data_IF_723544178946
#
_entry.id   IF_723544178946
#
_cell.length_a   1.000
_cell.length_b   1.000
_cell.length_c   1.000
_cell.angle_alpha   90.00
_cell.angle_beta   90.00
_cell.angle_gamma   90.00
#
_symmetry.space_group_name_H-M   'P 1'
#
loop_
_entity.id
_entity.type
_entity.pdbx_description
1 polymer ?
#
# COMPACT_ATOMS: atom_id res chain seq x y z
N UNK A 1 -12.37 17.64 -7.81
CA UNK A 1 -11.90 16.06 -7.31
C UNK A 1 -10.83 16.48 -6.40
N UNK A 2 -11.03 15.14 -5.59
CA UNK A 2 -9.93 15.32 -4.64
C UNK A 2 -9.15 13.90 -4.60
N UNK A 3 -7.68 13.69 -5.18
CA UNK A 3 -7.60 12.25 -5.45
C UNK A 3 -6.44 12.07 -4.02
N UNK A 4 -6.33 10.73 -3.96
CA UNK A 4 -5.48 9.68 -3.01
C UNK A 4 -4.57 8.92 -4.03
N UNK A 5 -3.55 9.17 -3.64
CA UNK A 5 -2.48 8.89 -4.22
C UNK A 5 -1.55 7.66 -3.03
N UNK A 6 -1.92 6.23 -3.04
CA UNK A 6 -1.12 5.68 -1.87
C UNK A 6 0.24 4.57 -2.57
N UNK A 7 0.99 4.98 -1.67
CA UNK A 7 2.39 5.01 -1.59
C UNK A 7 2.79 3.87 -0.42
N UNK A 8 3.84 3.21 -0.48
CA UNK A 8 4.66 2.50 0.24
C UNK A 8 6.25 3.19 0.26
N UNK A 9 6.68 3.81 1.43
CA UNK A 9 8.12 3.95 1.71
C UNK A 9 8.76 2.54 1.84
N UNK A 10 8.90 2.05 0.44
CA UNK A 10 9.93 0.39 0.66
C UNK A 10 10.94 0.69 -0.45
N UNK A 11 10.59 1.96 -1.06
CA UNK A 11 11.97 2.15 -2.29
C UNK A 11 11.10 3.38 -3.02
N UNK A 12 12.18 3.64 -3.89
CA UNK A 12 12.35 4.95 -4.71
C UNK A 12 11.52 4.69 -5.81
N UNK A 13 11.08 3.65 -6.76
CA UNK A 13 10.76 3.18 -7.88
C UNK A 13 8.78 3.79 -7.58
N UNK A 14 8.24 3.45 -6.54
CA UNK A 14 6.83 3.66 -6.76
C UNK A 14 6.85 5.38 -6.29
N UNK A 15 7.67 5.53 -5.26
CA UNK A 15 7.69 7.01 -4.80
C UNK A 15 7.77 8.11 -5.89
N UNK A 16 8.76 7.58 -6.83
CA UNK A 16 8.77 8.34 -7.90
C UNK A 16 7.57 8.13 -9.04
N UNK A 17 6.45 7.22 -9.39
CA UNK A 17 5.81 7.14 -9.65
C UNK A 17 4.14 7.88 -8.91
N UNK A 18 4.45 7.94 -7.80
CA UNK A 18 3.24 8.80 -7.25
C UNK A 18 3.56 10.08 -7.35
N UNK A 19 4.77 10.56 -7.50
CA UNK A 19 5.26 12.13 -7.23
C UNK A 19 4.77 12.35 -8.97
N UNK A 20 5.35 11.65 -9.84
CA UNK A 20 4.86 12.37 -11.03
C UNK A 20 3.29 12.11 -11.88
N UNK A 21 2.63 11.32 -11.24
CA UNK A 21 1.23 11.11 -10.89
C UNK A 21 0.90 12.45 -10.94
N UNK A 22 0.92 12.61 -9.28
CA UNK A 22 0.88 14.21 -8.05
C UNK A 22 0.91 15.35 -9.63
N UNK A 23 2.16 15.28 -9.78
CA UNK A 23 2.71 16.78 -10.53
C UNK A 23 1.65 16.65 -11.95
N UNK A 24 1.64 15.88 -12.40
CA UNK A 24 0.39 15.82 -13.39
C UNK A 24 -1.41 16.07 -13.44
N UNK A 25 -1.31 15.50 -11.78
CA UNK A 25 -2.85 16.03 -11.59
C UNK A 25 -2.83 17.36 -11.18
N UNK A 26 -1.84 17.86 -10.30
CA UNK A 26 -1.65 19.45 -9.87
C UNK A 26 -1.67 20.15 -11.18
N UNK A 27 -0.96 20.20 -12.08
CA UNK A 27 -1.24 21.12 -13.53
C UNK A 27 -2.65 21.18 -14.15
N UNK A 28 -3.16 20.46 -13.91
CA UNK A 28 -4.74 20.27 -14.45
C UNK A 28 -5.71 21.00 -13.27
N UNK A 29 -5.29 21.24 -12.13
CA UNK A 29 -5.95 21.97 -11.09
C UNK A 29 -6.59 20.73 -10.22
N UNK A 30 -6.27 19.58 -9.78
CA UNK A 30 -6.95 18.74 -9.37
C UNK A 30 -6.19 18.49 -7.98
N UNK A 31 -6.95 18.42 -7.02
CA UNK A 31 -6.35 18.13 -5.73
C UNK A 31 -5.94 16.69 -5.62
N UNK A 32 -4.47 16.88 -5.02
CA UNK A 32 -3.92 15.34 -4.79
C UNK A 32 -2.95 15.42 -3.30
N UNK A 33 -3.07 14.44 -2.71
CA UNK A 33 -2.18 14.08 -1.53
C UNK A 33 -1.72 12.70 -1.76
N UNK A 34 -0.39 12.81 -1.64
CA UNK A 34 0.37 11.47 -0.91
C UNK A 34 0.47 10.81 0.02
N UNK A 35 0.61 9.85 0.56
CA UNK A 35 0.48 9.03 1.48
C UNK A 35 0.84 7.71 1.40
N UNK A 36 1.68 7.59 2.60
CA UNK A 36 2.78 6.21 2.73
C UNK A 36 1.46 5.08 3.78
N UNK A 37 0.72 4.04 2.86
CA UNK A 37 -0.14 3.16 3.41
C UNK A 37 0.59 3.07 4.83
N UNK A 38 1.84 2.45 5.07
CA UNK A 38 2.29 1.88 6.07
C UNK A 38 2.58 2.91 7.21
N UNK A 39 2.62 3.88 7.29
CA UNK A 39 2.39 5.08 8.14
C UNK A 39 1.07 5.27 8.75
N UNK A 40 0.03 4.79 8.48
CA UNK A 40 -1.03 4.83 8.69
C UNK A 40 -1.40 3.49 9.84
N UNK A 41 -0.05 2.71 9.80
CA UNK A 41 -0.46 1.39 11.09
C UNK A 41 0.59 2.38 12.52
N UNK A 42 1.13 3.01 12.29
CA UNK A 42 2.33 3.89 12.74
C UNK A 42 3.96 4.07 12.02
N UNK A 43 4.08 5.24 12.40
CA UNK A 43 5.60 6.00 11.81
C UNK A 43 6.88 4.70 12.56
N UNK A 44 6.45 4.15 13.75
CA UNK A 44 7.44 3.36 14.08
C UNK A 44 7.62 2.07 12.99
N UNK A 45 6.41 1.72 12.93
CA UNK A 45 6.46 0.46 12.04
C UNK A 45 7.14 0.55 10.72
N UNK A 46 5.99 1.80 10.41
CA UNK A 46 6.48 1.87 8.68
C UNK A 46 8.03 1.96 8.46
N UNK A 47 9.08 3.09 9.13
CA UNK A 47 10.10 2.87 9.26
C UNK A 47 11.17 1.32 9.53
N UNK A 48 10.71 0.75 9.95
CA UNK A 48 11.21 -0.61 10.74
C UNK A 48 10.49 -1.68 9.23
N UNK A 49 9.87 -1.81 8.85
CA UNK A 49 9.45 -2.62 7.38
C UNK A 49 9.75 -2.20 6.50
N UNK A 50 10.27 -0.77 6.26
CA UNK A 50 10.81 0.05 5.09
C UNK A 50 12.32 -0.50 5.48
N UNK A 51 12.85 -0.32 6.48
CA UNK A 51 14.32 -0.85 6.74
C UNK A 51 14.77 -2.06 6.75
N UNK A 52 14.03 -3.14 6.67
CA UNK A 52 14.08 -4.69 6.87
C UNK A 52 13.38 -5.00 5.13
N UNK A 53 12.58 -4.39 4.58
CA UNK A 53 12.44 -4.24 2.98
C UNK A 53 14.06 -3.80 2.17
N UNK A 54 14.18 -2.47 2.68
CA UNK A 54 15.68 -2.12 1.76
C UNK A 54 16.68 -3.11 2.48
N UNK A 55 16.97 -3.76 3.07
CA UNK A 55 18.09 -4.35 3.96
C UNK A 55 17.96 -6.12 3.28
N UNK A 56 16.44 -6.59 3.09
CA UNK A 56 16.83 -7.98 2.26
C UNK A 56 16.59 -7.35 0.98
N UNK A 57 16.44 -6.70 0.22
CA UNK A 57 16.15 -5.93 -1.33
C UNK A 57 17.73 -6.38 -2.03
N UNK A 58 18.77 -5.73 -0.96
CA UNK A 58 20.21 -5.65 -1.19
C UNK A 58 21.34 -6.59 -0.69
N UNK A 59 20.45 -7.61 0.01
CA UNK A 59 21.37 -9.04 0.26
C UNK A 59 20.54 -9.78 -0.54
N UNK A 60 21.35 -11.16 -0.44
CA UNK A 60 20.60 -12.63 -0.89
C UNK A 60 19.70 -12.80 -0.36
N UNK A 61 19.24 -12.26 0.56
CA UNK A 61 18.14 -12.68 1.34
C UNK A 61 16.72 -12.65 1.34
N UNK A 62 16.74 -11.74 0.14
CA UNK A 62 15.12 -11.60 -0.38
C UNK A 62 14.76 -12.82 -1.69
N UNK A 63 16.24 -13.12 -2.03
CA UNK A 63 15.96 -14.60 -2.63
C UNK A 63 15.69 -15.60 -1.84
N UNK A 64 16.43 -15.60 -0.71
CA UNK A 64 16.04 -17.29 0.06
C UNK A 64 14.43 -16.84 0.64
N UNK A 65 14.19 -15.39 0.83
CA UNK A 65 12.65 -15.14 1.61
C UNK A 65 12.10 -16.13 0.20
N UNK A 66 12.30 -15.57 -0.46
CA UNK A 66 11.28 -15.47 -1.68
C UNK A 66 10.81 -17.28 -2.12
N UNK A 67 12.24 -18.02 -2.38
CA UNK A 67 12.37 -19.31 -2.22
C UNK A 67 11.42 -20.10 -1.27
N UNK A 68 11.97 -19.46 -0.18
CA UNK A 68 10.67 -20.23 1.27
C UNK A 68 9.45 -19.67 0.78
N UNK A 69 9.43 -18.52 0.55
CA UNK A 69 8.08 -18.35 0.64
C UNK A 69 7.10 -19.23 -0.36
N UNK A 70 7.55 -19.26 -1.53
CA UNK A 70 6.82 -19.87 -2.48
C UNK A 70 6.84 -21.25 -1.95
N UNK A 71 7.28 -22.08 -1.28
CA UNK A 71 7.62 -23.62 -0.59
C UNK A 71 6.99 -23.41 0.19
N UNK A 72 6.72 -22.70 1.23
CA UNK A 72 5.90 -22.51 2.07
C UNK A 72 3.95 -21.93 1.90
N UNK A 73 4.18 -21.05 0.62
CA UNK A 73 2.64 -20.85 -0.16
C UNK A 73 1.83 -21.98 -0.48
N UNK A 74 2.62 -23.13 -0.92
CA UNK A 74 2.20 -24.10 -1.46
C UNK A 74 1.32 -25.21 -0.10
N UNK A 75 2.36 -24.90 1.06
CA UNK A 75 1.71 -25.80 2.24
C UNK A 75 0.59 -25.09 3.02
N UNK A 76 0.55 -23.54 2.68
CA UNK A 76 -0.47 -22.03 3.15
C UNK A 76 -1.67 -21.48 2.51
N UNK A 77 -1.79 -22.68 1.86
CA UNK A 77 -3.42 -22.80 1.51
C UNK A 77 -4.32 -22.29 1.99
N UNK A 78 -4.17 -22.62 3.13
CA UNK A 78 -5.16 -22.74 4.82
C UNK A 78 -4.67 -21.30 5.79
N UNK A 79 -3.61 -20.81 5.28
CA UNK A 79 -3.27 -20.05 6.18
C UNK A 79 -3.20 -18.71 5.90
N UNK A 80 -4.00 -17.54 6.20
CA UNK A 80 -4.09 -16.29 6.03
C UNK A 80 -2.49 -15.47 6.07
N UNK A 81 -1.94 -15.19 4.53
CA UNK A 81 -0.75 -14.75 4.60
C UNK A 81 -0.26 -13.74 5.71
N UNK A 82 0.95 -13.52 6.19
CA UNK A 82 1.20 -12.41 7.11
C UNK A 82 1.32 -11.16 6.28
N UNK A 83 1.25 -11.33 5.20
CA UNK A 83 0.72 -9.61 4.52
C UNK A 83 -1.13 -9.34 4.72
N UNK A 84 -1.66 -10.59 4.75
CA UNK A 84 -3.20 -10.28 5.13
C UNK A 84 -3.43 -9.85 6.33
N UNK A 85 -2.63 -10.61 7.36
CA UNK A 85 -3.02 -9.91 8.87
C UNK A 85 -2.41 -8.50 9.20
N UNK A 86 -1.30 -8.61 8.09
CA UNK A 86 -0.47 -6.79 8.28
C UNK A 86 -1.59 -5.88 7.58
N UNK A 87 -1.84 -6.16 6.86
CA UNK A 87 -3.43 -5.53 6.14
C UNK A 87 -4.40 -5.49 7.06
N UNK A 88 -4.40 -6.42 7.79
CA UNK A 88 -6.17 -5.65 8.73
C UNK A 88 -5.76 -5.09 9.53
N UNK A 89 -4.15 -4.63 10.03
CA UNK A 89 -3.39 -3.90 10.93
C UNK A 89 -4.23 -2.42 11.00
N UNK A 90 -4.33 -1.94 9.59
CA UNK A 90 -4.34 -0.76 9.58
C UNK A 90 -5.38 0.12 8.11
N UNK A 91 -6.25 -1.34 7.85
CA UNK A 91 -7.37 -1.06 6.95
C UNK A 91 -8.40 -0.31 7.66
N UNK A 92 -8.43 -0.62 8.85
CA UNK A 92 -9.54 0.29 9.60
C UNK A 92 -9.06 2.15 9.59
N UNK A 93 -8.08 2.19 9.72
CA UNK A 93 -7.38 3.58 9.80
C UNK A 93 -7.46 4.20 8.03
N UNK A 94 -7.17 2.96 7.27
CA UNK A 94 -7.43 3.57 6.33
C UNK A 94 -8.51 3.77 5.35
N UNK A 95 -9.55 3.45 5.56
CA UNK A 95 -10.85 2.84 5.42
C UNK A 95 -11.22 4.78 6.20
N UNK A 96 -11.00 5.16 7.20
CA UNK A 96 -11.42 5.95 8.41
C UNK A 96 -11.02 7.29 7.73
N UNK A 97 -9.65 6.91 7.08
CA UNK A 97 -8.76 7.98 6.15
C UNK A 97 -9.52 8.64 5.44
N UNK A 98 -9.72 7.49 4.34
CA UNK A 98 -10.25 7.79 2.62
C UNK A 98 -11.75 8.34 2.93
N UNK A 99 -12.71 8.12 4.19
CA UNK A 99 -14.07 8.76 4.54
C UNK A 99 -13.94 10.18 4.78
N UNK A 100 -13.30 10.12 6.31
CA UNK A 100 -12.94 11.59 6.44
C UNK A 100 -12.41 12.68 5.86
N UNK A 101 -11.70 11.96 4.79
CA UNK A 101 -10.74 13.00 4.09
C UNK A 101 -11.91 13.55 2.78
N UNK A 102 -12.87 12.91 2.56
CA UNK A 102 -14.15 12.97 1.58
C UNK A 102 -12.83 12.80 -0.14
N UNK A 103 -11.99 11.73 -0.29
CA UNK A 103 -11.69 11.31 -1.68
C UNK A 103 -12.48 10.83 -2.86
N UNK A 104 -12.53 11.38 -3.54
CA UNK A 104 -13.55 11.04 -4.87
C UNK A 104 -12.62 9.77 -5.83
N UNK A 105 -11.51 9.49 -5.65
CA UNK A 105 -10.89 8.33 -6.34
C UNK A 105 -9.44 8.09 -5.51
N UNK A 106 -9.22 6.44 -5.45
CA UNK A 106 -7.61 6.42 -4.77
C UNK A 106 -7.14 5.56 -5.87
N UNK A 107 -5.74 6.13 -6.18
CA UNK A 107 -4.47 5.47 -6.80
C UNK A 107 -3.71 4.47 -6.07
N UNK A 108 -3.31 3.15 -6.39
CA UNK A 108 -2.63 2.72 -5.66
C UNK A 108 -1.22 2.61 -6.71
N UNK A 109 0.05 2.84 -6.05
CA UNK A 109 1.22 2.64 -7.24
C UNK A 109 2.22 1.84 -5.95
N UNK A 110 1.47 1.04 -5.26
CA UNK A 110 2.37 -0.24 -4.61
C UNK A 110 1.16 -1.54 -4.25
N UNK A 111 1.71 -2.62 -4.28
CA UNK A 111 0.93 -3.57 -3.89
C UNK A 111 0.24 -3.70 -2.68
N UNK A 112 0.64 -3.47 -1.61
CA UNK A 112 0.16 -3.11 -0.21
C UNK A 112 -1.24 -2.33 -0.40
N UNK A 113 -1.16 -1.38 -0.69
CA UNK A 113 -2.63 -0.45 -0.47
C UNK A 113 -3.27 -1.06 -1.68
N UNK A 114 -2.67 -1.84 -2.76
CA UNK A 114 -3.70 -2.25 -3.68
C UNK A 114 -4.24 -3.45 -2.97
N UNK A 115 -4.20 -4.18 -2.41
CA UNK A 115 -4.36 -5.53 -1.50
C UNK A 115 -5.43 -4.83 -0.33
N UNK A 116 -4.58 -3.98 0.18
CA UNK A 116 -5.58 -3.22 1.43
C UNK A 116 -7.10 -2.77 0.99
N UNK A 117 -6.87 -1.85 -0.28
CA UNK A 117 -7.82 -1.24 -1.12
C UNK A 117 -9.23 -2.40 -1.54
N UNK A 118 -8.34 -2.99 -2.11
CA UNK A 118 -9.57 -4.65 -2.32
C UNK A 118 -10.40 -5.33 -1.65
N UNK A 119 -9.60 -5.44 -0.62
CA UNK A 119 -10.46 -5.76 0.49
C UNK A 119 -11.19 -5.27 1.45
N UNK A 120 -11.07 -4.01 1.20
CA UNK A 120 -11.67 -3.14 1.48
C UNK A 120 -13.34 -2.98 0.71
N UNK A 121 -13.04 -2.69 -0.63
CA UNK A 121 -14.17 -2.91 -1.51
C UNK A 121 -15.27 -3.88 -1.32
N UNK A 122 -14.01 -5.23 -1.18
CA UNK A 122 -14.87 -6.89 -1.07
C UNK A 122 -15.79 -6.79 -0.05
N UNK A 123 -15.57 -6.46 0.68
CA UNK A 123 -16.04 -5.76 2.59
C UNK A 123 -17.36 -5.33 2.40
N UNK A 124 -17.55 -4.33 1.23
CA UNK A 124 -18.32 -3.14 0.60
C UNK A 124 -18.36 -2.13 1.71
N UNK A 125 -17.19 -1.98 2.12
CA UNK A 125 -16.86 -0.89 3.21
C UNK A 125 -16.60 0.80 2.98
N UNK A 126 -16.10 0.88 1.24
CA UNK A 126 -15.69 1.82 1.01
C UNK A 126 -16.31 1.47 -0.62
N UNK A 127 -16.78 2.56 -1.11
CA UNK A 127 -17.26 2.77 -2.73
C UNK A 127 -16.21 3.64 -3.52
N UNK A 128 -15.11 4.43 -3.17
CA UNK A 128 -14.60 5.02 -3.59
C UNK A 128 -13.68 4.40 -4.74
N UNK A 129 -13.67 4.98 -6.26
CA UNK A 129 -13.09 3.66 -7.28
C UNK A 129 -11.59 4.33 -7.11
N UNK A 130 -11.20 3.11 -7.10
CA UNK A 130 -9.85 2.54 -7.03
C UNK A 130 -9.02 2.07 -8.78
N UNK A 131 -7.66 2.78 -8.58
CA UNK A 131 -7.04 2.31 -10.26
C UNK A 131 -5.85 1.88 -9.09
N UNK A 132 -5.15 0.95 -9.55
CA UNK A 132 -3.76 0.35 -9.78
C UNK A 132 -2.73 0.47 -10.60
N UNK A 133 -1.40 1.06 -10.71
CA UNK A 133 -0.43 1.62 -11.46
C UNK A 133 0.82 0.65 -11.12
#
# INVERSE_FOLDING_TARGET
>A
MKVLILSCNTGEGHNSAARAIRNHLIEQDIDCTITDTLSLAGESLSRRVSQLYIYSTRTNLFKYLYKIGTAVSEFLEKVKSPVFLWNRSYSDRLEEFIIRNGYDVVICVHLFPAEAITALKLKGRIKVPAIFV
#
